data_IF_146735321427
#
_entry.id   IF_146735321427
#
_cell.length_a   1.000
_cell.length_b   1.000
_cell.length_c   1.000
_cell.angle_alpha   90.00
_cell.angle_beta   90.00
_cell.angle_gamma   90.00
#
_symmetry.space_group_name_H-M   'P 1'
#
loop_
_entity.id
_entity.type
_entity.pdbx_description
1 polymer ?
#
# COMPACT_ATOMS: atom_id res chain seq x y z
N UNK A 1 -10.56 -3.61 -2.31
CA UNK A 1 -10.72 -4.38 -0.76
C UNK A 1 -10.12 -5.87 -1.03
N UNK A 2 -9.36 -5.96 0.24
CA UNK A 2 -8.49 -7.22 0.49
C UNK A 2 -9.51 -8.31 1.34
N UNK A 3 -9.12 -9.12 0.33
CA UNK A 3 -10.06 -10.65 1.14
C UNK A 3 -9.15 -12.07 1.42
N UNK A 4 -9.25 -12.34 2.86
CA UNK A 4 -7.94 -13.50 3.81
C UNK A 4 -9.18 -14.44 4.02
N UNK A 5 -9.13 -15.75 3.44
CA UNK A 5 -10.00 -16.74 3.57
C UNK A 5 -9.09 -17.48 4.79
N UNK A 6 -9.60 -18.34 5.70
CA UNK A 6 -8.56 -19.10 7.21
C UNK A 6 -8.38 -20.37 6.18
N UNK A 7 -7.74 -20.83 6.23
CA UNK A 7 -7.24 -22.15 5.81
C UNK A 7 -7.45 -23.08 6.92
N UNK A 8 -7.86 -24.25 6.75
CA UNK A 8 -8.27 -25.58 7.62
C UNK A 8 -7.55 -25.93 8.99
N UNK A 9 -5.85 -25.39 9.05
CA UNK A 9 -4.93 -25.51 9.64
C UNK A 9 -4.30 -24.54 9.98
N UNK A 10 -4.88 -23.21 9.70
CA UNK A 10 -4.17 -21.81 10.35
C UNK A 10 -4.91 -21.49 11.90
N UNK A 11 -3.66 -21.03 12.61
CA UNK A 11 -3.98 -20.11 13.54
C UNK A 11 -4.74 -18.80 13.39
N UNK A 12 -5.06 -18.11 14.31
CA UNK A 12 -6.33 -16.76 13.75
C UNK A 12 -4.42 -15.72 13.85
N UNK A 13 -3.90 -16.11 14.39
CA UNK A 13 -2.38 -14.87 14.07
C UNK A 13 -2.11 -14.89 13.31
N UNK A 14 -2.08 -16.03 12.58
CA UNK A 14 -1.37 -16.07 10.90
C UNK A 14 -2.23 -15.33 9.83
N UNK A 15 -3.59 -15.54 10.24
CA UNK A 15 -4.75 -14.75 9.06
C UNK A 15 -4.23 -13.47 9.16
N UNK A 16 -4.55 -12.80 10.52
CA UNK A 16 -4.37 -11.76 10.87
C UNK A 16 -2.89 -11.49 10.56
N UNK A 17 -2.01 -11.83 10.65
CA UNK A 17 -0.86 -11.10 10.00
C UNK A 17 -0.74 -10.78 8.52
N UNK A 18 -0.98 -12.34 7.86
CA UNK A 18 -1.38 -11.84 6.20
C UNK A 18 -2.36 -11.29 5.45
N UNK A 19 -3.53 -10.78 6.61
CA UNK A 19 -4.40 -9.65 6.34
C UNK A 19 -3.77 -8.42 6.11
N UNK A 20 -2.90 -8.38 7.38
CA UNK A 20 -2.40 -6.70 7.73
C UNK A 20 -1.22 -6.40 6.55
N UNK A 21 -0.41 -7.80 5.80
CA UNK A 21 0.55 -7.60 5.17
C UNK A 21 -0.34 -7.24 3.91
N UNK A 22 -1.73 -7.87 3.44
CA UNK A 22 -2.25 -7.39 2.16
C UNK A 22 -2.96 -6.36 1.99
N UNK A 23 -3.28 -5.47 3.47
CA UNK A 23 -3.67 -4.33 3.39
C UNK A 23 -2.61 -3.47 3.09
N UNK A 24 -1.60 -3.56 3.62
CA UNK A 24 -0.54 -2.76 3.13
C UNK A 24 0.01 -2.67 2.19
N UNK A 25 -0.43 -4.21 1.45
CA UNK A 25 0.06 -4.09 0.49
C UNK A 25 -0.39 -3.18 -1.34
N UNK A 26 -1.99 -3.55 -0.35
CA UNK A 26 -2.86 -2.85 -1.21
C UNK A 26 -2.48 -1.36 -1.44
N UNK A 27 -1.83 -0.88 -0.50
CA UNK A 27 -1.54 0.55 -0.48
C UNK A 27 -2.55 1.84 -0.38
N UNK A 28 -4.24 1.34 -0.05
CA UNK A 28 -5.13 1.86 0.06
C UNK A 28 -5.23 2.72 0.81
N UNK A 29 -4.39 2.67 2.34
CA UNK A 29 -4.44 3.95 2.88
C UNK A 29 -3.53 4.75 2.51
N UNK A 30 -2.35 4.55 1.58
CA UNK A 30 -1.21 5.42 0.81
C UNK A 30 -2.19 6.16 -0.23
N UNK A 31 -2.68 5.72 -1.04
CA UNK A 31 -3.75 6.22 -1.60
C UNK A 31 -4.94 7.25 -1.25
N UNK A 32 -5.38 6.84 0.16
CA UNK A 32 -6.31 7.97 1.04
C UNK A 32 -5.66 8.98 1.61
N UNK A 33 -4.19 9.13 1.85
CA UNK A 33 -3.20 9.77 2.28
C UNK A 33 -3.25 11.15 1.08
N UNK A 34 -2.62 10.59 -0.07
CA UNK A 34 -2.40 11.66 -1.45
C UNK A 34 -3.89 11.67 -2.44
N UNK A 35 -5.17 11.39 -1.68
CA UNK A 35 -6.04 12.20 -2.11
C UNK A 35 -6.79 13.00 -1.14
N UNK A 36 -6.27 13.24 0.43
CA UNK A 36 -6.77 13.92 1.90
C UNK A 36 -6.83 15.50 1.13
N UNK A 37 -5.95 15.82 0.34
CA UNK A 37 -5.53 16.93 -0.24
C UNK A 37 -5.61 17.15 -1.64
N UNK A 38 -6.09 18.69 -2.33
CA UNK A 38 -5.91 18.78 -3.76
C UNK A 38 -4.09 19.12 -3.63
N UNK A 39 -3.90 17.94 -5.13
CA UNK A 39 -2.51 18.45 -5.31
C UNK A 39 -2.69 19.01 -6.54
N UNK A 40 -1.91 19.97 -7.20
CA UNK A 40 -1.76 20.08 -8.38
C UNK A 40 -1.09 19.32 -8.87
N UNK A 41 -1.13 19.53 -10.39
CA UNK A 41 -0.76 18.76 -11.48
C UNK A 41 0.57 18.34 -11.77
N UNK A 42 1.27 19.27 -11.40
CA UNK A 42 2.84 19.56 -11.22
C UNK A 42 3.64 19.30 -10.54
N UNK A 43 3.15 19.27 -9.15
CA UNK A 43 3.84 18.52 -7.74
C UNK A 43 3.46 17.01 -7.72
N UNK A 44 1.93 16.64 -8.21
CA UNK A 44 2.00 15.19 -8.44
C UNK A 44 2.82 14.23 -9.15
N UNK A 45 3.11 15.17 -10.30
CA UNK A 45 4.42 14.65 -11.08
C UNK A 45 5.67 14.27 -10.66
N UNK A 46 5.79 15.80 -10.23
CA UNK A 46 7.33 15.94 -9.54
C UNK A 46 7.55 14.58 -8.44
N UNK A 47 6.66 14.56 -7.21
CA UNK A 47 6.11 13.30 -6.42
C UNK A 47 6.49 11.73 -7.39
N UNK A 48 5.37 11.49 -8.37
CA UNK A 48 5.65 10.32 -8.77
C UNK A 48 7.16 9.97 -9.61
N UNK A 49 7.66 11.09 -9.59
CA UNK A 49 9.08 11.41 -10.44
C UNK A 49 10.26 10.67 -9.22
N UNK A 50 10.18 11.32 -8.44
CA UNK A 50 11.01 11.32 -7.11
C UNK A 50 10.75 9.78 -6.42
N UNK A 51 9.18 9.45 -6.57
CA UNK A 51 9.53 8.02 -5.91
C UNK A 51 9.79 7.17 -6.76
N UNK A 52 9.93 6.77 -8.17
CA UNK A 52 10.53 5.95 -8.99
C UNK A 52 11.85 5.80 -8.72
N UNK A 53 12.67 7.30 -8.57
CA UNK A 53 14.04 7.31 -8.55
C UNK A 53 14.44 6.57 -7.32
N UNK A 54 13.71 6.92 -5.97
CA UNK A 54 14.15 6.89 -4.55
C UNK A 54 13.60 4.80 -4.99
N UNK A 55 12.49 4.29 -5.24
CA UNK A 55 12.52 2.68 -5.66
C UNK A 55 13.42 2.40 -6.51
N UNK A 56 14.18 2.78 -7.47
CA UNK A 56 15.15 2.47 -8.50
C UNK A 56 16.84 2.32 -7.34
N UNK A 57 17.08 3.26 -6.45
CA UNK A 57 18.30 3.04 -5.93
C UNK A 57 17.88 2.29 -4.67
N UNK A 58 16.84 1.67 -4.02
CA UNK A 58 16.76 0.37 -3.34
C UNK A 58 16.92 -1.04 -3.77
N UNK A 59 17.28 -0.99 -5.20
CA UNK A 59 17.29 -2.78 -5.75
C UNK A 59 18.50 -2.37 -6.21
#
# INVERSE_FOLDING_TARGET
>A
MTTVVRKENESIEDVLRRFKRDVSKTGVLREARKKEHYEKPSEAKKRKRQELSRRRARG
#
